data_IF_256004136071
#
_entry.id   IF_256004136071
#
_cell.length_a   1.000
_cell.length_b   1.000
_cell.length_c   1.000
_cell.angle_alpha   90.00
_cell.angle_beta   90.00
_cell.angle_gamma   90.00
#
_symmetry.space_group_name_H-M   'P 1'
#
loop_
_entity.id
_entity.type
_entity.pdbx_description
1 polymer ?
#
# COMPACT_ATOMS: atom_id res chain seq x y z
N UNK A 1 36.60 -7.83 -31.12
CA UNK A 1 35.38 -7.21 -30.87
C UNK A 1 35.07 -7.82 -29.61
N UNK A 2 34.77 -6.84 -28.58
CA UNK A 2 34.53 -7.07 -27.21
C UNK A 2 32.86 -7.11 -27.56
N UNK A 3 32.30 -7.82 -26.77
CA UNK A 3 30.88 -8.09 -26.64
C UNK A 3 30.73 -7.35 -25.04
N UNK A 4 30.87 -6.04 -25.15
CA UNK A 4 30.11 -5.10 -23.64
C UNK A 4 28.48 -5.07 -23.78
N UNK A 5 27.98 -6.34 -23.45
CA UNK A 5 26.65 -6.28 -23.00
C UNK A 5 26.28 -7.24 -22.16
N UNK A 6 26.21 -6.94 -20.83
CA UNK A 6 25.57 -7.91 -19.97
C UNK A 6 25.93 -7.51 -18.50
N UNK A 7 25.74 -6.04 -18.69
CA UNK A 7 25.41 -5.97 -16.96
C UNK A 7 24.05 -4.39 -17.17
N UNK A 8 23.82 -4.28 -17.79
CA UNK A 8 22.49 -3.20 -17.74
C UNK A 8 21.22 -4.39 -17.85
N UNK A 9 20.95 -5.31 -17.64
CA UNK A 9 19.59 -5.88 -17.73
C UNK A 9 19.29 -6.71 -15.76
N UNK A 10 20.56 -6.98 -15.44
CA UNK A 10 20.30 -7.55 -14.10
C UNK A 10 20.13 -6.46 -12.96
N UNK A 11 20.32 -5.36 -12.80
CA UNK A 11 20.27 -3.91 -11.97
C UNK A 11 18.41 -3.83 -12.53
N UNK A 12 18.01 -4.13 -13.45
CA UNK A 12 16.43 -3.74 -13.39
C UNK A 12 15.79 -4.84 -13.13
N UNK A 13 16.08 -6.28 -13.18
CA UNK A 13 15.53 -7.37 -12.40
C UNK A 13 15.76 -7.02 -10.69
N UNK A 14 16.64 -7.11 -10.29
CA UNK A 14 16.77 -6.35 -8.87
C UNK A 14 15.83 -5.41 -8.59
N UNK A 15 15.96 -4.32 -9.84
CA UNK A 15 14.71 -2.84 -8.97
C UNK A 15 13.33 -3.65 -9.06
N UNK A 16 12.88 -4.52 -10.16
CA UNK A 16 11.73 -4.91 -10.46
C UNK A 16 11.12 -6.13 -9.18
N UNK A 17 12.00 -6.76 -8.86
CA UNK A 17 11.75 -7.81 -7.41
C UNK A 17 11.30 -7.04 -6.09
N UNK A 18 12.27 -6.16 -6.35
CA UNK A 18 12.73 -5.29 -4.80
C UNK A 18 10.96 -4.45 -4.80
N UNK A 19 10.53 -4.12 -5.68
CA UNK A 19 9.30 -3.13 -5.91
C UNK A 19 8.27 -4.07 -6.12
N UNK A 20 8.00 -5.33 -6.24
CA UNK A 20 7.27 -6.42 -6.00
C UNK A 20 7.38 -6.70 -4.27
N UNK A 21 8.26 -6.83 -3.97
CA UNK A 21 8.36 -7.29 -2.82
C UNK A 21 7.61 -6.24 -1.67
N UNK A 22 8.30 -5.12 -2.01
CA UNK A 22 7.36 -3.51 -1.59
C UNK A 22 5.71 -3.88 -1.97
N UNK A 23 5.29 -3.40 -2.80
CA UNK A 23 3.86 -3.33 -3.50
C UNK A 23 2.99 -5.23 -2.40
N UNK A 24 3.98 -6.31 -2.45
CA UNK A 24 3.66 -7.36 -1.49
C UNK A 24 3.00 -7.15 -0.04
N UNK A 25 4.19 -6.23 0.38
CA UNK A 25 4.28 -6.04 1.43
C UNK A 25 3.10 -5.45 1.72
N UNK A 26 2.81 -3.73 1.01
CA UNK A 26 1.52 -3.01 1.49
C UNK A 26 0.43 -3.45 1.53
N UNK A 27 -0.01 -4.60 0.28
CA UNK A 27 -1.10 -5.15 0.41
C UNK A 27 -1.34 -5.86 1.52
N UNK A 28 0.05 -6.67 2.24
CA UNK A 28 -0.35 -7.45 3.55
C UNK A 28 -0.81 -6.18 4.36
N UNK A 29 0.10 -5.75 4.72
CA UNK A 29 -0.11 -4.29 5.99
C UNK A 29 -1.98 -4.32 5.80
N UNK A 30 -2.47 -3.83 4.48
CA UNK A 30 -3.62 -3.61 4.03
C UNK A 30 -5.20 -4.64 4.39
N UNK A 31 -4.22 -6.15 3.79
CA UNK A 31 -5.04 -7.13 4.46
C UNK A 31 -5.10 -7.39 6.18
N UNK A 32 -4.49 -6.73 6.43
CA UNK A 32 -4.59 -7.11 8.14
C UNK A 32 -4.80 -5.82 9.27
N UNK A 33 -4.79 -4.58 8.51
CA UNK A 33 -5.38 -3.05 8.47
C UNK A 33 -6.79 -3.61 8.37
N UNK A 34 -7.27 -3.66 7.55
CA UNK A 34 -8.66 -4.27 7.08
C UNK A 34 -9.33 -4.97 7.77
N UNK A 35 -8.96 -6.02 8.51
CA UNK A 35 -9.48 -7.10 9.50
C UNK A 35 -9.86 -6.48 10.86
N UNK A 36 -9.59 -5.50 10.77
CA UNK A 36 -10.56 -4.43 11.79
C UNK A 36 -9.76 -4.68 13.72
N UNK A 37 -8.59 -5.96 13.76
CA UNK A 37 -8.29 -5.78 15.02
C UNK A 37 -7.02 -5.08 14.91
N UNK A 38 -6.49 -4.28 14.30
CA UNK A 38 -5.08 -4.01 14.55
C UNK A 38 -4.82 -2.91 15.84
N UNK A 39 -3.81 -3.78 16.83
CA UNK A 39 -3.56 -2.89 17.47
C UNK A 39 -2.53 -1.85 17.69
N UNK A 40 -2.70 -0.90 18.54
CA UNK A 40 -1.56 0.45 18.47
C UNK A 40 0.10 -0.19 18.29
N UNK A 41 0.19 -1.59 18.82
CA UNK A 41 1.39 -2.11 18.09
C UNK A 41 1.69 -2.80 16.86
N UNK A 42 0.79 -3.33 16.36
CA UNK A 42 0.59 -2.95 14.70
C UNK A 42 0.60 -1.98 13.82
N UNK A 43 -0.03 -1.13 14.38
CA UNK A 43 0.30 0.24 13.73
C UNK A 43 1.88 0.87 14.06
N UNK A 44 1.92 0.53 14.80
CA UNK A 44 3.63 1.48 14.91
C UNK A 44 4.62 0.34 14.51
N UNK A 45 4.08 -1.21 14.27
CA UNK A 45 4.98 -2.05 13.21
C UNK A 45 4.82 -1.14 11.72
N UNK A 46 3.35 -0.74 11.44
CA UNK A 46 3.49 -0.09 10.03
C UNK A 46 4.43 0.71 9.57
N UNK A 47 4.64 1.88 10.54
CA UNK A 47 5.01 3.00 11.29
C UNK A 47 6.85 2.59 11.07
N UNK A 48 6.98 2.10 11.41
CA UNK A 48 8.52 1.25 11.33
C UNK A 48 8.62 0.99 9.56
N UNK A 49 8.05 -0.01 9.64
CA UNK A 49 7.95 -0.42 7.98
C UNK A 49 8.06 0.80 6.85
N UNK A 50 6.91 1.74 7.14
CA UNK A 50 6.96 2.73 6.21
C UNK A 50 8.20 3.46 6.01
N UNK A 51 8.82 3.51 7.31
CA UNK A 51 10.44 4.50 7.54
C UNK A 51 11.64 4.11 6.72
N UNK A 52 11.45 2.20 6.27
CA UNK A 52 12.24 1.75 6.19
C UNK A 52 13.15 2.16 4.43
N UNK A 53 12.35 2.89 4.18
CA UNK A 53 12.65 3.47 2.39
C UNK A 53 11.34 4.54 2.39
N UNK A 54 11.90 5.53 1.32
CA UNK A 54 10.76 6.49 0.33
C UNK A 54 10.35 5.45 -0.27
N UNK A 55 10.94 4.37 -0.88
CA UNK A 55 9.53 3.65 -1.48
C UNK A 55 8.15 2.81 -0.75
N UNK A 56 9.12 2.33 0.40
CA UNK A 56 7.98 1.98 1.66
C UNK A 56 7.11 3.44 2.21
N UNK A 57 7.32 4.59 2.31
CA UNK A 57 6.64 5.41 2.18
C UNK A 57 5.58 5.61 1.09
N UNK A 58 5.98 5.99 -0.11
CA UNK A 58 5.36 6.21 -1.02
C UNK A 58 3.98 5.47 -1.29
N UNK A 59 4.48 3.72 -1.28
CA UNK A 59 3.26 2.62 -1.29
C UNK A 59 2.49 2.32 -0.01
N UNK A 60 2.84 2.76 0.82
CA UNK A 60 1.65 3.58 1.99
C UNK A 60 0.92 4.79 1.49
N UNK A 61 1.49 5.77 1.25
CA UNK A 61 0.96 7.10 0.81
C UNK A 61 -0.65 6.50 -0.20
N UNK A 62 -0.16 5.85 -1.44
CA UNK A 62 -0.81 4.96 -2.69
C UNK A 62 -1.84 4.18 -1.83
N UNK A 63 -2.11 3.41 -0.96
CA UNK A 63 -2.38 2.09 -0.12
C UNK A 63 -3.52 3.47 0.86
N UNK A 64 -2.95 4.13 1.30
CA UNK A 64 -4.15 5.60 2.17
C UNK A 64 -4.94 6.21 1.08
N UNK A 65 -4.79 6.61 0.09
CA UNK A 65 -5.64 7.40 -0.97
C UNK A 65 -6.32 6.52 -1.41
N UNK A 66 -5.97 5.35 -2.15
CA UNK A 66 -6.90 4.34 -2.37
C UNK A 66 -8.17 4.01 -1.52
N UNK A 67 -7.73 3.87 -0.27
CA UNK A 67 -8.41 3.86 0.71
C UNK A 67 -9.38 5.11 0.96
N UNK A 68 -9.19 5.72 1.01
CA UNK A 68 -9.82 7.37 0.95
C UNK A 68 -10.51 7.26 -0.41
N UNK A 69 -10.25 7.18 -1.85
CA UNK A 69 -11.26 7.16 -2.64
C UNK A 69 -12.12 5.54 -2.50
N UNK A 70 -12.07 5.02 -2.20
CA UNK A 70 -12.74 3.75 -1.98
C UNK A 70 -14.17 4.34 -0.68
N UNK A 71 -13.42 4.38 0.72
CA UNK A 71 -14.17 4.93 1.07
C UNK A 71 -15.35 6.09 0.95
N UNK A 72 -15.03 7.06 0.17
CA UNK A 72 -15.93 8.14 -0.41
C UNK A 72 -16.19 7.43 -1.54
N UNK A 73 -16.60 6.19 -1.78
CA UNK A 73 -16.81 5.91 -2.95
C UNK A 73 -18.07 4.79 -1.93
N UNK A 74 -18.24 4.27 -0.90
CA UNK A 74 -18.63 3.51 0.02
C UNK A 74 -19.46 4.40 0.84
N UNK A 75 -19.27 5.31 0.77
CA UNK A 75 -20.59 6.02 1.82
C UNK A 75 -21.92 6.14 1.51
N UNK A 76 -22.67 4.59 2.14
CA UNK A 76 -24.28 4.83 1.91
C UNK A 76 -24.76 6.29 2.25
N UNK A 77 -25.05 6.88 1.31
CA UNK A 77 -25.69 8.74 1.41
C UNK A 77 -26.61 8.17 2.73
N UNK A 78 -26.55 9.51 3.75
CA UNK A 78 -27.59 9.18 4.53
C UNK A 78 -28.70 9.23 4.28
N UNK A 79 -29.18 7.99 5.16
CA UNK A 79 -30.89 7.82 4.98
C UNK A 79 -31.65 9.14 4.73
N UNK A 80 -32.32 9.32 3.43
CA UNK A 80 -32.94 10.44 3.55
C UNK A 80 -34.13 10.63 4.16
N UNK A 81 -34.13 11.93 4.55
CA UNK A 81 -35.20 11.93 6.31
C UNK A 81 -36.35 10.69 6.39
N UNK A 82 -36.77 9.60 6.96
CA UNK A 82 -38.04 8.64 6.79
C UNK A 82 -39.01 9.66 6.97
N UNK A 83 -40.14 9.80 5.65
CA UNK A 83 -41.17 10.20 5.86
C UNK A 83 -42.13 10.02 6.50
N UNK A 84 -42.08 10.23 7.84
CA UNK A 84 -43.24 10.39 9.10
C UNK A 84 -44.32 10.95 8.68
N UNK A 85 -45.50 10.51 7.99
CA UNK A 85 -46.51 10.69 8.28
C UNK A 85 -47.76 11.72 8.03
#
# INVERSE_FOLDING_TARGET
MIMTISRRDDHSGDAHALADGICEGAVRWLLWLRAGDATERELDAFRRWQMQSAAHAGAAQELIWLWVVLGMLGDPEPDGPARTH
#
